data_IF_695090331854
#
_entry.id   IF_695090331854
#
_cell.length_a   1.000
_cell.length_b   1.000
_cell.length_c   1.000
_cell.angle_alpha   90.00
_cell.angle_beta   90.00
_cell.angle_gamma   90.00
#
_symmetry.space_group_name_H-M   'P 1'
#
loop_
_entity.id
_entity.type
_entity.pdbx_description
1 polymer ?
#
# COMPACT_ATOMS: atom_id res chain seq x y z
N UNK A 1 -33.74 21.72 -1.03
CA UNK A 1 -32.42 21.58 -1.85
C UNK A 1 -32.85 21.93 -3.48
N UNK A 2 -32.27 22.53 -4.58
CA UNK A 2 -32.44 22.69 -5.49
C UNK A 2 -31.47 21.43 -6.50
N UNK A 3 -32.13 21.58 -7.44
CA UNK A 3 -31.84 19.97 -7.81
C UNK A 3 -30.53 19.34 -8.74
N UNK A 4 -29.82 20.86 -8.43
CA UNK A 4 -28.09 20.75 -8.73
C UNK A 4 -27.27 20.53 -7.66
N UNK A 5 -27.90 20.70 -6.60
CA UNK A 5 -27.62 20.80 -5.14
C UNK A 5 -27.23 19.14 -5.08
N UNK A 6 -28.53 18.45 -4.93
CA UNK A 6 -29.14 16.81 -4.71
C UNK A 6 -27.77 16.27 -5.39
N UNK A 7 -27.87 16.81 -7.11
CA UNK A 7 -26.65 16.03 -8.21
C UNK A 7 -25.72 15.94 -7.39
N UNK A 8 -25.12 16.98 -6.77
CA UNK A 8 -23.62 17.31 -6.34
C UNK A 8 -23.18 16.47 -5.08
N UNK A 9 -24.21 16.63 -4.53
CA UNK A 9 -24.16 15.86 -3.29
C UNK A 9 -23.98 14.06 -3.12
N UNK A 10 -24.58 13.54 -4.12
CA UNK A 10 -25.10 11.94 -4.45
C UNK A 10 -24.17 11.60 -4.99
N UNK A 11 -23.70 12.58 -6.12
CA UNK A 11 -22.02 12.15 -6.78
C UNK A 11 -20.95 12.56 -5.96
N UNK A 12 -20.73 13.51 -4.34
CA UNK A 12 -19.63 13.36 -3.45
C UNK A 12 -20.05 12.02 -3.13
N UNK A 13 -21.04 11.82 -2.31
CA UNK A 13 -21.50 10.19 -1.68
C UNK A 13 -20.96 8.89 -2.43
N UNK A 14 -20.98 9.17 -3.40
CA UNK A 14 -21.01 8.27 -4.28
C UNK A 14 -19.35 7.33 -4.46
N UNK A 15 -18.70 8.78 -4.91
CA UNK A 15 -17.58 8.82 -4.39
C UNK A 15 -16.30 8.72 -3.59
N UNK A 16 -17.14 9.00 -2.52
CA UNK A 16 -16.17 8.61 -0.88
C UNK A 16 -16.05 7.55 -0.76
N UNK A 17 -16.07 6.69 -0.88
CA UNK A 17 -15.81 5.17 -0.48
C UNK A 17 -14.32 5.19 -1.48
N UNK A 18 -14.17 5.52 -2.44
CA UNK A 18 -12.99 5.70 -3.41
C UNK A 18 -11.82 6.46 -2.44
N UNK A 19 -12.38 7.39 -2.21
CA UNK A 19 -11.08 8.19 -0.92
C UNK A 19 -10.60 7.28 0.29
N UNK A 20 -11.85 6.89 0.49
CA UNK A 20 -11.51 6.02 2.14
C UNK A 20 -10.34 4.87 1.44
N UNK A 21 -11.21 3.77 0.65
CA UNK A 21 -10.00 2.78 0.07
C UNK A 21 -8.50 3.34 -0.62
N UNK A 22 -8.45 4.78 -0.50
CA UNK A 22 -7.14 5.53 -1.14
C UNK A 22 -6.15 5.44 0.03
N UNK A 23 -6.97 5.78 1.18
CA UNK A 23 -6.39 5.45 2.08
C UNK A 23 -5.79 4.49 2.89
N UNK A 24 -7.02 3.96 3.09
CA UNK A 24 -6.52 2.51 3.40
C UNK A 24 -5.51 1.89 2.68
N UNK A 25 -5.27 1.68 1.33
CA UNK A 25 -4.29 1.44 0.48
C UNK A 25 -2.83 1.95 1.13
N UNK A 26 -3.06 2.87 1.16
CA UNK A 26 -1.94 3.41 1.76
C UNK A 26 -1.58 3.12 2.90
N UNK A 27 -1.87 3.13 4.09
CA UNK A 27 -1.49 2.74 4.72
C UNK A 27 -1.37 0.84 5.00
N UNK A 28 -2.22 0.64 4.46
CA UNK A 28 -1.63 -1.22 4.09
C UNK A 28 -0.44 -1.17 3.42
N UNK A 29 0.27 -0.07 2.03
CA UNK A 29 1.95 -0.19 1.65
C UNK A 29 2.35 0.33 2.34
N UNK A 30 2.24 1.15 3.45
CA UNK A 30 3.14 1.49 4.23
C UNK A 30 3.31 0.50 5.46
N UNK A 31 2.58 0.38 5.76
CA UNK A 31 2.55 -1.49 6.90
C UNK A 31 3.24 -2.07 6.53
N UNK A 32 2.91 -2.74 5.23
CA UNK A 32 3.74 -3.70 4.59
C UNK A 32 5.27 -3.28 3.97
N UNK A 33 5.50 -1.84 3.38
CA UNK A 33 7.07 -1.11 3.38
C UNK A 33 7.75 -1.60 4.91
N UNK A 34 6.91 -1.44 5.96
CA UNK A 34 7.67 -1.04 6.87
C UNK A 34 8.45 -2.80 7.76
N UNK A 35 7.07 -4.02 7.16
CA UNK A 35 7.30 -4.87 7.28
C UNK A 35 8.73 -5.85 6.70
N UNK A 36 8.94 -5.64 5.27
CA UNK A 36 9.41 -5.79 4.97
C UNK A 36 11.01 -5.69 4.65
N UNK A 37 11.35 -4.32 5.39
CA UNK A 37 12.52 -3.47 5.30
C UNK A 37 12.92 -4.29 7.03
N UNK A 38 12.00 -4.34 7.69
CA UNK A 38 12.24 -4.46 9.00
C UNK A 38 13.00 -6.08 8.85
N UNK A 39 12.41 -6.73 7.95
CA UNK A 39 12.60 -8.39 7.95
C UNK A 39 14.10 -8.24 7.04
N UNK A 40 14.07 -7.40 5.92
CA UNK A 40 15.56 -7.49 4.79
C UNK A 40 16.32 -6.71 6.59
N UNK A 41 16.55 -6.00 7.24
CA UNK A 41 17.51 -5.55 7.90
C UNK A 41 17.38 -6.76 8.98
N UNK A 42 16.98 -7.43 9.25
CA UNK A 42 17.44 -8.50 10.45
C UNK A 42 17.54 -9.58 9.72
N UNK A 43 17.61 -9.70 8.54
CA UNK A 43 18.36 -10.72 7.35
C UNK A 43 20.24 -10.24 7.73
N UNK A 44 20.24 -9.02 7.54
CA UNK A 44 21.60 -8.67 7.78
C UNK A 44 22.50 -9.17 9.11
N UNK A 45 22.08 -9.64 10.21
CA UNK A 45 22.56 -10.47 11.52
C UNK A 45 23.01 -11.75 11.15
N UNK A 46 22.64 -11.93 10.45
CA UNK A 46 22.52 -13.76 9.78
C UNK A 46 23.79 -13.68 8.99
N UNK A 47 23.63 -13.23 7.54
CA UNK A 47 23.62 -13.39 6.28
C UNK A 47 24.78 -12.10 6.16
N UNK A 48 25.79 -12.35 5.36
CA UNK A 48 26.71 -10.91 4.71
C UNK A 48 25.50 -11.09 3.14
N UNK A 49 24.97 -9.18 3.15
CA UNK A 49 24.65 -8.55 2.19
C UNK A 49 24.84 -7.77 1.60
N UNK A 50 25.41 -7.56 0.50
CA UNK A 50 25.57 -6.29 -0.12
C UNK A 50 24.55 -4.97 0.43
N UNK A 51 25.06 -3.83 0.09
CA UNK A 51 23.88 -2.90 0.74
C UNK A 51 22.95 -2.45 -0.72
N UNK A 52 22.10 -1.97 -0.03
CA UNK A 52 20.86 -1.63 -1.07
C UNK A 52 21.28 -0.44 -1.58
N UNK A 53 21.75 0.31 -2.57
CA UNK A 53 21.61 1.74 -3.27
C UNK A 53 21.00 2.07 -4.66
N UNK A 54 20.90 3.67 -4.98
CA UNK A 54 20.32 3.58 -5.85
C UNK A 54 21.31 3.65 -7.56
N UNK A 55 22.27 3.61 -7.64
CA UNK A 55 23.49 3.42 -8.35
C UNK A 55 24.40 2.22 -7.74
N UNK A 56 23.94 0.85 -7.73
CA UNK A 56 24.96 -0.06 -7.33
C UNK A 56 26.94 -0.18 -7.98
N UNK A 57 27.65 -0.21 -7.05
CA UNK A 57 28.79 -0.64 -7.58
C UNK A 57 29.37 -1.78 -6.77
N UNK A 58 30.38 -2.48 -7.25
CA UNK A 58 30.74 -3.82 -6.67
C UNK A 58 30.00 -4.60 -6.47
N UNK A 59 29.56 -4.99 -5.32
CA UNK A 59 28.91 -5.98 -4.68
C UNK A 59 27.36 -5.46 -3.81
N UNK A 60 27.21 -4.20 -4.53
CA UNK A 60 26.38 -3.43 -3.72
C UNK A 60 24.84 -3.83 -4.73
N UNK A 61 23.86 -4.01 -4.03
CA UNK A 61 22.54 -4.07 -4.75
C UNK A 61 21.69 -3.08 -5.38
N UNK A 62 20.95 -3.23 -6.17
CA UNK A 62 20.16 -1.90 -6.76
C UNK A 62 18.60 -2.29 -5.82
N UNK A 63 18.48 -0.82 -5.59
CA UNK A 63 17.06 -0.73 -4.74
C UNK A 63 16.01 -1.44 -5.23
N UNK A 64 14.70 -1.58 -4.68
CA UNK A 64 13.65 -2.31 -5.68
C UNK A 64 12.70 -0.64 -6.11
N UNK A 65 12.52 -1.24 -7.06
CA UNK A 65 11.73 -0.21 -7.87
C UNK A 65 10.39 0.42 -7.03
N UNK A 66 9.39 -0.56 -6.59
CA UNK A 66 8.65 -0.38 -5.92
C UNK A 66 8.18 -0.46 -4.23
N UNK A 67 9.62 -0.14 -4.22
CA UNK A 67 10.12 -0.03 -2.41
C UNK A 67 10.28 -1.24 -1.68
N UNK A 68 9.06 -2.40 -2.43
CA UNK A 68 8.63 -3.34 -1.49
C UNK A 68 9.29 -4.22 -2.59
N UNK A 69 9.67 -5.61 -2.12
CA UNK A 69 10.22 -6.96 -2.96
C UNK A 69 8.72 -7.36 -3.70
N UNK A 70 9.00 -7.67 -4.87
CA UNK A 70 8.09 -7.89 -5.66
C UNK A 70 6.95 -9.30 -5.44
N UNK A 71 7.65 -9.97 -4.83
CA UNK A 71 6.41 -11.03 -4.33
C UNK A 71 5.24 -10.67 -3.30
N UNK A 72 6.15 -9.56 -2.87
CA UNK A 72 4.67 -8.65 -1.77
C UNK A 72 4.13 -7.69 -2.47
N UNK A 73 4.80 -6.97 -3.61
CA UNK A 73 4.17 -5.71 -4.40
C UNK A 73 2.77 -6.12 -5.34
N UNK A 74 3.52 -7.18 -6.17
CA UNK A 74 2.47 -7.98 -7.11
C UNK A 74 1.43 -8.25 -6.71
N UNK A 75 1.01 -9.10 -5.64
CA UNK A 75 -0.62 -9.15 -4.82
C UNK A 75 -1.11 -8.39 -4.41
N UNK A 76 -0.16 -7.13 -3.79
CA UNK A 76 -0.97 -6.21 -3.27
C UNK A 76 -1.45 -5.49 -4.11
N UNK A 77 -0.97 -5.34 -5.27
CA UNK A 77 -1.03 -4.07 -6.19
C UNK A 77 -2.08 -5.01 -7.11
N UNK A 78 -2.37 -6.26 -7.28
CA UNK A 78 -3.03 -6.97 -8.13
C UNK A 78 -4.22 -6.77 -6.97
N UNK A 79 -4.50 -7.13 -6.36
CA UNK A 79 -5.82 -7.04 -4.75
C UNK A 79 -6.44 -5.92 -4.88
N UNK A 80 -5.03 -4.24 -4.99
CA UNK A 80 -5.90 -3.23 -4.80
C UNK A 80 -6.61 -2.62 -6.09
N UNK A 81 -5.93 -3.29 -7.10
CA UNK A 81 -6.54 -2.88 -8.53
C UNK A 81 -8.25 -3.35 -8.94
N UNK A 82 -8.29 -4.54 -8.16
CA UNK A 82 -9.45 -5.43 -8.25
C UNK A 82 -10.64 -4.96 -7.60
N UNK A 83 -10.26 -4.35 -6.11
CA UNK A 83 -10.62 -3.56 -5.39
C UNK A 83 -11.26 -2.36 -5.73
N UNK A 84 -10.39 -1.50 -6.26
CA UNK A 84 -10.58 -0.31 -6.91
C UNK A 84 -11.68 -0.35 -8.43
N UNK A 85 -11.48 -1.57 -9.37
CA UNK A 85 -12.32 -2.32 -10.34
C UNK A 85 -14.04 -1.72 -9.36
N UNK A 86 -14.42 -3.11 -8.67
CA UNK A 86 -15.42 -3.44 -7.53
C UNK A 86 -16.35 -2.62 -7.00
N UNK A 87 -15.26 -1.28 -6.97
CA UNK A 87 -16.44 -0.22 -5.81
C UNK A 87 -16.89 0.42 -6.60
N UNK A 88 -16.85 0.88 -7.97
CA UNK A 88 -17.83 1.59 -8.60
C UNK A 88 -18.84 1.09 -8.97
N UNK A 89 -18.56 -0.28 -9.18
CA UNK A 89 -19.61 -1.23 -9.29
C UNK A 89 -20.11 -1.88 -8.41
N UNK A 90 -20.08 -1.69 -6.99
CA UNK A 90 -20.64 -2.04 -5.83
C UNK A 90 -21.82 -0.87 -5.66
N UNK A 91 -21.19 0.32 -5.84
CA UNK A 91 -21.52 1.44 -5.32
C UNK A 91 -21.78 2.76 -6.58
N UNK A 92 -22.79 3.18 -6.84
CA UNK A 92 -22.60 3.91 -7.82
C UNK A 92 -23.67 4.63 -8.01
N UNK A 93 -23.36 6.20 -8.90
CA UNK A 93 -24.20 7.16 -9.16
C UNK A 93 -25.03 6.96 -10.14
N UNK A 94 -26.60 7.36 -9.97
CA UNK A 94 -27.62 7.00 -10.88
C UNK A 94 -28.34 8.43 -10.96
N UNK A 95 -28.28 9.11 -12.31
CA UNK A 95 -29.19 10.21 -12.58
C UNK A 95 -30.17 9.95 -13.78
N UNK A 96 -31.80 10.21 -13.47
CA UNK A 96 -32.51 9.75 -14.61
C UNK A 96 -33.19 11.35 -14.26
N UNK A 97 -33.02 11.67 -16.03
CA UNK A 97 -33.63 12.52 -16.72
C UNK A 97 -35.00 12.41 -17.12
N UNK A 98 -35.60 13.59 -17.17
CA UNK A 98 -37.20 13.12 -17.90
C UNK A 98 -37.39 14.11 -18.79
N UNK A 99 -37.33 14.08 -19.58
CA UNK A 99 -37.90 14.87 -20.38
C UNK A 99 -39.47 14.91 -21.28
N UNK A 100 -40.03 16.69 -21.18
CA UNK A 100 -40.93 16.24 -22.09
C UNK A 100 -41.17 17.43 -22.95
N UNK A 101 -41.93 16.98 -23.94
CA UNK A 101 -41.79 17.91 -25.62
C UNK A 101 -40.27 18.47 -25.68
N UNK A 102 -39.36 17.63 -25.52
CA UNK A 102 -38.10 18.48 -26.14
C UNK A 102 -37.25 18.99 -24.80
N UNK A 103 -38.36 19.56 -23.75
CA UNK A 103 -37.41 20.12 -22.70
C UNK A 103 -37.06 18.98 -20.97
N UNK A 104 -36.45 19.50 -20.58
CA UNK A 104 -35.96 18.44 -19.03
C UNK A 104 -36.94 19.15 -18.00
N UNK A 105 -38.20 17.97 -17.21
CA UNK A 105 -38.77 18.28 -16.68
C UNK A 105 -37.95 18.37 -15.21
N UNK A 106 -37.33 18.78 -14.42
CA UNK A 106 -36.47 19.28 -13.49
C UNK A 106 -37.68 18.35 -11.78
N UNK A 107 -38.88 18.89 -12.16
CA UNK A 107 -39.75 18.06 -10.99
C UNK A 107 -39.23 16.25 -11.26
N UNK A 108 -39.29 15.85 -12.28
CA UNK A 108 -39.65 14.24 -12.72
C UNK A 108 -38.38 14.05 -12.74
N UNK A 109 -37.20 14.56 -12.69
CA UNK A 109 -35.88 13.80 -12.86
C UNK A 109 -35.48 13.59 -11.27
N UNK A 110 -34.84 12.70 -11.24
CA UNK A 110 -33.98 12.03 -10.07
C UNK A 110 -32.92 11.63 -9.98
N UNK A 111 -32.34 12.04 -8.83
CA UNK A 111 -30.70 11.67 -8.27
C UNK A 111 -30.40 10.60 -7.36
N UNK A 112 -30.16 9.53 -7.57
CA UNK A 112 -29.91 8.61 -6.72
C UNK A 112 -28.66 7.82 -6.36
N UNK A 113 -27.98 7.42 -5.54
CA UNK A 113 -27.10 6.18 -5.22
C UNK A 113 -27.27 5.14 -4.95
N UNK A 114 -27.12 4.11 -6.16
CA UNK A 114 -27.61 2.82 -6.34
C UNK A 114 -26.47 1.73 -5.37
N UNK A 115 -26.71 0.67 -5.39
CA UNK A 115 -25.47 -0.44 -5.20
C UNK A 115 -25.86 -1.91 -5.82
N UNK A 116 -24.92 -2.47 -5.89
CA UNK A 116 -25.14 -4.03 -6.30
C UNK A 116 -24.86 -5.12 -5.82
N UNK A 117 -25.70 -5.73 -5.04
CA UNK A 117 -25.48 -6.64 -3.69
C UNK A 117 -24.72 -7.93 -4.12
N UNK A 118 -24.26 -8.34 -5.07
CA UNK A 118 -23.55 -9.03 -5.79
C UNK A 118 -21.85 -8.78 -5.67
N UNK A 119 -21.77 -7.73 -6.39
CA UNK A 119 -20.60 -7.07 -5.98
C UNK A 119 -20.11 -6.06 -5.23
N UNK A 120 -20.72 -5.54 -4.20
CA UNK A 120 -20.52 -5.63 -2.77
C UNK A 120 -19.89 -6.74 -2.03
N UNK A 121 -20.56 -7.71 -2.38
CA UNK A 121 -20.62 -9.55 -1.45
C UNK A 121 -19.09 -9.37 -1.85
N UNK A 122 -18.56 -8.88 -3.43
CA UNK A 122 -17.21 -9.86 -3.79
C UNK A 122 -16.13 -9.22 -3.22
N UNK A 123 -16.49 -7.55 -3.30
CA UNK A 123 -15.89 -6.60 -3.01
C UNK A 123 -15.22 -6.69 -1.19
N UNK A 124 -16.14 -7.33 0.17
CA UNK A 124 -15.80 -7.65 1.16
C UNK A 124 -15.20 -8.67 1.45
N UNK A 125 -15.31 -9.91 0.10
CA UNK A 125 -14.60 -10.94 0.30
C UNK A 125 -13.19 -10.96 -0.14
N UNK A 126 -12.79 -10.18 -1.03
CA UNK A 126 -11.50 -9.33 -1.40
C UNK A 126 -10.85 -8.87 -0.29
N UNK A 127 -11.56 -7.57 0.20
CA UNK A 127 -11.15 -6.68 0.83
C UNK A 127 -10.62 -7.86 2.53
N UNK A 128 -11.51 -8.86 3.01
CA UNK A 128 -11.04 -9.58 4.30
C UNK A 128 -10.44 -10.51 3.72
N UNK A 129 -10.12 -11.11 2.59
CA UNK A 129 -8.95 -11.97 2.46
C UNK A 129 -7.24 -11.12 2.17
N UNK A 130 -7.89 -9.93 1.70
CA UNK A 130 -6.21 -8.94 2.11
C UNK A 130 -6.00 -8.63 3.37
N UNK A 131 -6.93 -8.45 4.26
CA UNK A 131 -6.36 -7.92 5.61
C UNK A 131 -6.16 -9.50 6.49
N UNK A 132 -7.05 -10.28 6.35
CA UNK A 132 -6.49 -11.71 6.90
C UNK A 132 -4.89 -12.62 6.65
N UNK A 133 -4.60 -11.59 5.37
CA UNK A 133 -3.30 -11.91 4.72
C UNK A 133 -2.25 -10.88 5.42
N UNK A 134 -2.44 -9.87 5.24
CA UNK A 134 -1.50 -8.97 6.40
C UNK A 134 -1.52 -9.42 7.75
N UNK A 135 -2.68 -9.47 8.44
CA UNK A 135 -2.69 -10.34 9.74
C UNK A 135 -2.01 -11.54 10.05
N UNK A 136 -2.01 -12.12 8.84
CA UNK A 136 -0.92 -13.32 8.99
C UNK A 136 0.47 -13.38 8.98
N UNK A 137 0.65 -12.69 8.17
CA UNK A 137 2.31 -11.67 7.93
C UNK A 137 2.37 -11.50 9.21
N UNK A 138 1.91 -10.40 9.70
CA UNK A 138 1.74 -9.44 10.84
C UNK A 138 1.97 -10.07 12.06
N UNK A 139 1.04 -11.29 12.41
CA UNK A 139 1.45 -12.51 13.36
C UNK A 139 2.56 -13.57 13.53
N UNK A 140 3.60 -13.37 12.57
CA UNK A 140 4.50 -14.20 12.20
C UNK A 140 5.91 -13.44 13.69
N UNK A 141 6.29 -14.29 14.40
CA UNK A 141 7.22 -14.15 15.45
C UNK A 141 8.58 -13.55 14.55
N UNK A 142 9.03 -12.75 14.65
CA UNK A 142 9.76 -12.18 13.96
C UNK A 142 10.98 -11.88 15.42
N UNK A 143 11.71 -12.99 14.91
CA UNK A 143 13.22 -12.74 16.01
C UNK A 143 13.63 -11.94 16.16
N UNK A 144 13.69 -10.10 16.83
CA UNK A 144 14.93 -9.39 16.53
C UNK A 144 15.58 -9.79 17.10
N UNK A 145 17.19 -9.59 15.97
CA UNK A 145 18.18 -10.03 16.04
C UNK A 145 19.01 -8.53 15.89
N UNK A 146 18.47 -7.32 15.55
CA UNK A 146 19.23 -6.13 15.47
C UNK A 146 17.89 -5.03 16.02
N UNK A 147 18.71 -4.12 16.24
CA UNK A 147 17.93 -2.99 16.58
C UNK A 147 16.73 -2.41 16.11
N UNK A 148 15.33 -1.86 15.69
CA UNK A 148 14.75 -1.78 14.56
C UNK A 148 15.13 -0.24 14.37
N UNK A 149 16.29 -0.13 13.26
CA UNK A 149 16.82 1.16 12.29
C UNK A 149 15.21 2.13 12.01
N UNK A 150 14.53 1.30 11.49
CA UNK A 150 13.18 2.11 10.43
C UNK A 150 14.04 2.84 9.79
N UNK A 151 13.39 4.18 10.27
CA UNK A 151 14.48 5.95 9.24
C UNK A 151 14.85 6.40 10.50
N UNK A 152 15.38 5.88 11.59
CA UNK A 152 16.29 6.39 12.62
C UNK A 152 17.82 6.75 11.75
N UNK A 153 18.18 7.51 11.25
CA UNK A 153 19.73 8.01 11.07
C UNK A 153 20.80 7.44 12.11
N UNK A 154 20.50 8.20 13.43
CA UNK A 154 21.51 7.45 14.13
C UNK A 154 21.80 5.56 14.39
N UNK A 155 20.70 5.08 14.35
CA UNK A 155 20.56 3.94 14.39
C UNK A 155 21.66 3.21 13.36
N UNK A 156 21.26 3.82 11.98
CA UNK A 156 21.28 3.78 10.58
C UNK A 156 23.09 3.53 11.10
N UNK A 157 23.25 5.09 11.20
CA UNK A 157 24.86 5.15 11.18
C UNK A 157 25.75 4.62 12.21
N UNK A 158 25.04 4.49 13.33
CA UNK A 158 26.03 3.50 14.26
C UNK A 158 26.65 1.99 13.47
N UNK A 159 25.23 1.24 12.94
CA UNK A 159 25.41 0.35 12.27
C UNK A 159 26.15 0.57 11.27
N UNK A 160 26.16 1.49 10.59
CA UNK A 160 27.26 1.54 9.24
C UNK A 160 28.64 1.96 10.08
N UNK A 161 29.11 1.96 10.81
CA UNK A 161 30.51 2.11 11.78
C UNK A 161 31.05 0.80 11.10
N UNK A 162 32.52 0.77 10.51
CA UNK A 162 33.20 -0.45 10.39
C UNK A 162 34.11 0.09 11.59
N UNK A 163 34.56 -1.17 12.04
CA UNK A 163 35.31 -1.66 13.01
C UNK A 163 36.88 -1.07 12.08
N UNK A 164 37.83 -0.43 12.76
CA UNK A 164 39.08 0.12 12.23
C UNK A 164 39.69 -0.10 10.79
N UNK A 165 39.48 0.68 10.24
CA UNK A 165 40.43 0.39 9.02
C UNK A 165 40.65 -0.42 7.84
N UNK A 166 39.14 -0.35 7.15
CA UNK A 166 38.51 -1.06 6.18
C UNK A 166 38.26 -0.28 5.05
N UNK A 167 39.45 0.16 4.40
CA UNK A 167 38.14 1.31 3.54
C UNK A 167 37.65 0.84 1.73
N UNK A 168 37.12 0.74 1.88
CA UNK A 168 35.33 0.09 0.67
C UNK A 168 34.47 -0.52 1.12
N UNK A 169 34.51 -0.84 3.38
CA UNK A 169 33.44 -1.51 3.11
C UNK A 169 32.25 -1.44 2.51
N UNK A 170 31.45 -0.40 1.99
CA UNK A 170 30.34 0.31 1.31
C UNK A 170 30.53 -0.74 0.14
N UNK A 171 31.15 -0.93 -0.04
CA UNK A 171 31.17 -1.62 -1.62
C UNK A 171 31.09 -3.38 -1.48
N UNK A 172 31.19 -3.41 -0.36
CA UNK A 172 31.72 -5.20 -0.20
C UNK A 172 30.01 -5.82 0.50
N UNK A 173 30.12 -6.95 0.78
CA UNK A 173 29.18 -7.45 1.36
C UNK A 173 29.41 -7.39 2.73
N UNK A 174 28.28 -6.63 3.38
CA UNK A 174 28.60 -6.28 5.33
C UNK A 174 27.58 -7.71 5.90
N UNK A 175 28.00 -7.99 7.04
CA UNK A 175 27.01 -8.06 8.17
C UNK A 175 27.28 -7.76 9.47
N UNK A 176 25.76 -7.33 9.93
CA UNK A 176 25.90 -7.03 11.67
C UNK A 176 26.49 -7.98 12.54
N UNK A 177 27.23 -7.07 13.32
CA UNK A 177 27.85 -7.92 14.43
C UNK A 177 28.96 -7.19 14.91
N UNK A 178 29.02 -7.97 16.25
CA UNK A 178 30.46 -7.40 17.03
C UNK A 178 31.62 -7.64 16.29
N UNK A 179 32.28 -7.04 15.78
CA UNK A 179 34.12 -7.25 15.56
C UNK A 179 34.65 -7.62 16.34
N UNK A 180 35.10 -8.64 16.11
CA UNK A 180 36.37 -9.77 17.09
C UNK A 180 37.30 -9.27 16.49
#
# INVERSE_FOLDING_TARGET
MPFGDRVLFNAWVANSPQIILSFCYFSVNNIWTFLTSAEEWNNLADTRKGLRVSRPTGQQRSTYFLQITYKWAVPLITASSVLYWLLPQSFFFVQVDTFAHGEMVISKSKAACGFSSLSLLIFFIVALLLLCSIGWVASRPVQQKMPIAASCSLVISAACHPSQNRIGTELMKVKWGVAE
#
